data_IF_582968467416
#
_entry.id   IF_582968467416
#
_cell.length_a   1.000
_cell.length_b   1.000
_cell.length_c   1.000
_cell.angle_alpha   90.00
_cell.angle_beta   90.00
_cell.angle_gamma   90.00
#
_symmetry.space_group_name_H-M   'P 1'
#
loop_
_entity.id
_entity.type
_entity.pdbx_description
1 polymer ?
#
# COMPACT_ATOMS: atom_id res chain seq x y z
N UNK A 1 -0.18 -1.37 -12.78
CA UNK A 1 -0.31 -0.32 -11.45
C UNK A 1 -1.37 0.00 -10.68
N UNK A 2 -2.18 -0.08 -9.67
CA UNK A 2 -2.91 -0.09 -8.77
C UNK A 2 -3.31 1.42 -8.40
N UNK A 3 -4.14 1.89 -9.60
CA UNK A 3 -4.33 3.56 -9.67
C UNK A 3 -5.66 3.93 -9.61
N UNK A 4 -6.69 3.01 -8.50
CA UNK A 4 -7.88 3.66 -8.22
C UNK A 4 -8.03 5.06 -7.68
N UNK A 5 -9.19 5.71 -8.33
CA UNK A 5 -9.10 7.28 -7.25
C UNK A 5 -9.67 7.30 -5.65
N UNK A 6 -9.10 6.52 -4.99
CA UNK A 6 -9.17 6.50 -3.56
C UNK A 6 -7.98 6.18 -2.82
N UNK A 7 -8.19 6.66 -1.76
CA UNK A 7 -6.89 6.17 -0.62
C UNK A 7 -6.94 4.60 -0.32
N UNK A 8 -5.43 4.44 -0.06
CA UNK A 8 -5.10 3.11 0.41
C UNK A 8 -4.43 2.91 1.43
N UNK A 9 -4.55 2.01 1.89
CA UNK A 9 -3.98 1.53 3.75
C UNK A 9 -3.41 0.74 3.54
N UNK A 10 -1.68 0.45 3.57
CA UNK A 10 -1.06 -0.92 3.92
C UNK A 10 -0.31 -0.74 5.28
N UNK A 11 -0.78 -2.29 5.88
CA UNK A 11 -0.04 -2.17 7.08
C UNK A 11 1.21 -3.68 6.82
N UNK A 12 2.54 -3.61 7.21
CA UNK A 12 3.32 -4.40 7.01
C UNK A 12 3.30 -4.52 8.61
N UNK A 13 3.31 -5.48 9.17
CA UNK A 13 3.58 -5.95 10.55
C UNK A 13 4.63 -6.85 10.19
N UNK A 14 5.57 -7.32 11.53
CA UNK A 14 7.37 -7.55 11.30
C UNK A 14 6.80 -8.92 11.88
N UNK A 15 7.25 -10.26 11.48
CA UNK A 15 7.32 -11.39 11.77
C UNK A 15 8.92 -11.46 12.46
N UNK A 16 9.58 -11.58 11.82
CA UNK A 16 10.89 -11.23 12.27
C UNK A 16 12.07 -9.63 12.35
N UNK A 17 12.47 -9.76 13.07
CA UNK A 17 13.63 -8.40 13.43
C UNK A 17 14.21 -8.12 12.01
N UNK A 18 14.10 -6.86 11.68
CA UNK A 18 14.29 -6.39 10.30
C UNK A 18 14.77 -4.78 10.93
N UNK A 19 16.00 -4.63 10.08
CA UNK A 19 16.21 -2.63 10.23
C UNK A 19 15.56 -1.94 9.51
N UNK A 20 15.59 -0.73 9.08
CA UNK A 20 14.82 -0.03 8.64
C UNK A 20 15.17 0.18 7.18
N UNK A 21 17.08 0.20 7.25
CA UNK A 21 17.80 0.05 5.98
C UNK A 21 17.71 -1.29 5.22
N UNK A 22 17.71 -2.24 5.73
CA UNK A 22 17.30 -3.41 5.27
C UNK A 22 15.85 -3.50 4.34
N UNK A 23 14.70 -3.58 5.05
CA UNK A 23 13.67 -3.19 4.58
C UNK A 23 13.89 -1.87 3.28
N UNK A 24 13.88 -1.19 3.59
CA UNK A 24 14.26 -0.06 2.58
C UNK A 24 14.39 0.57 1.28
N UNK A 25 16.34 -0.27 1.50
CA UNK A 25 17.16 -1.15 0.18
C UNK A 25 16.17 -1.94 -0.34
N UNK A 26 15.49 -3.02 0.23
CA UNK A 26 14.90 -4.24 -1.06
C UNK A 26 13.73 -3.26 -1.23
N UNK A 27 12.83 -2.66 -0.78
CA UNK A 27 11.63 -2.11 -1.53
C UNK A 27 12.12 -0.93 -2.80
N UNK A 28 13.14 -0.24 -2.44
CA UNK A 28 13.65 0.76 -3.63
C UNK A 28 14.59 -0.12 -4.44
N UNK A 29 15.15 -1.59 -4.15
CA UNK A 29 15.52 -1.67 -5.50
C UNK A 29 14.50 -2.92 -6.55
N UNK A 30 13.59 -3.09 -5.94
CA UNK A 30 12.16 -3.34 -6.29
C UNK A 30 11.29 -2.55 -7.27
N UNK A 31 11.41 -1.20 -6.96
CA UNK A 31 10.81 0.37 -7.22
C UNK A 31 11.48 0.44 -8.51
N UNK A 32 12.67 0.65 -8.44
CA UNK A 32 13.88 1.09 -9.33
C UNK A 32 14.16 0.34 -10.36
N UNK A 33 14.02 -0.82 -10.31
CA UNK A 33 13.88 -2.26 -11.28
C UNK A 33 12.87 -2.22 -11.85
N UNK A 34 11.41 -1.86 -11.56
CA UNK A 34 10.40 -1.75 -12.25
C UNK A 34 10.53 -0.32 -12.95
N UNK A 35 10.70 1.02 -12.47
CA UNK A 35 10.67 2.09 -13.89
C UNK A 35 11.38 2.40 -14.51
N UNK A 36 13.24 1.59 -14.18
CA UNK A 36 13.61 1.70 -15.30
C UNK A 36 13.19 0.80 -16.36
N UNK A 37 12.72 -0.80 -16.13
CA UNK A 37 12.21 -1.40 -17.11
C UNK A 37 10.93 -0.55 -17.87
N UNK A 38 10.33 0.30 -17.18
CA UNK A 38 9.37 0.58 -17.72
C UNK A 38 9.49 2.30 -18.44
N UNK A 39 10.76 2.43 -18.28
CA UNK A 39 11.48 3.47 -19.01
C UNK A 39 10.98 4.83 -18.26
N UNK A 40 10.53 5.33 -17.14
CA UNK A 40 10.10 6.34 -16.31
C UNK A 40 10.80 6.21 -15.13
N UNK A 41 12.03 6.07 -14.95
CA UNK A 41 13.44 6.51 -13.97
C UNK A 41 13.87 7.82 -14.27
N UNK A 42 13.03 9.26 -13.51
CA UNK A 42 14.09 10.07 -13.74
C UNK A 42 14.82 10.95 -12.40
N UNK A 43 15.43 11.51 -12.11
CA UNK A 43 15.78 12.66 -11.36
C UNK A 43 14.67 12.41 -10.22
N UNK A 44 13.23 13.14 -10.49
CA UNK A 44 12.70 13.00 -9.20
C UNK A 44 11.77 12.06 -8.49
N UNK A 45 12.33 10.80 -9.32
CA UNK A 45 11.93 9.14 -8.90
C UNK A 45 13.34 9.25 -8.00
N UNK A 46 14.58 9.17 -8.46
CA UNK A 46 15.47 9.06 -7.45
C UNK A 46 15.62 9.63 -6.23
N UNK A 47 15.67 11.01 -6.50
CA UNK A 47 15.39 11.58 -4.93
C UNK A 47 13.90 11.60 -3.88
N UNK A 48 12.85 10.65 -4.76
CA UNK A 48 12.17 9.98 -3.76
C UNK A 48 12.34 8.82 -3.49
N UNK A 49 13.33 8.37 -3.74
CA UNK A 49 14.11 6.98 -3.26
C UNK A 49 14.47 7.40 -2.01
N UNK A 50 15.66 8.37 -2.24
CA UNK A 50 16.56 8.87 -0.69
C UNK A 50 15.88 9.29 -0.18
N UNK A 51 14.64 10.17 -0.01
CA UNK A 51 13.79 10.60 0.82
C UNK A 51 13.04 9.17 1.83
N UNK A 52 12.63 8.04 0.59
CA UNK A 52 12.20 6.97 1.04
C UNK A 52 13.23 6.40 2.38
N UNK A 53 14.37 6.00 2.04
CA UNK A 53 15.59 5.65 2.67
C UNK A 53 15.62 6.23 3.63
N UNK A 54 15.87 7.82 3.94
CA UNK A 54 16.16 8.40 5.10
C UNK A 54 14.95 8.37 5.86
N UNK A 55 13.77 8.61 5.62
CA UNK A 55 12.68 8.38 6.82
C UNK A 55 12.98 6.76 7.42
N UNK A 56 13.46 5.70 6.76
CA UNK A 56 13.77 4.44 7.64
C UNK A 56 14.79 4.33 8.29
N UNK A 57 16.05 5.20 7.70
CA UNK A 57 17.82 5.30 8.26
C UNK A 57 17.57 4.92 9.97
N UNK A 58 16.87 5.55 10.89
CA UNK A 58 16.80 5.53 12.22
C UNK A 58 16.32 4.07 12.40
N UNK A 59 15.38 3.84 11.89
CA UNK A 59 14.51 2.02 12.54
C UNK A 59 14.99 1.39 12.63
N UNK A 60 14.23 0.29 13.83
CA UNK A 60 14.51 -1.29 13.85
C UNK A 60 13.40 -1.85 14.53
N UNK A 61 12.61 -2.64 13.37
CA UNK A 61 11.20 -3.08 13.50
C UNK A 61 11.42 -4.85 14.26
N UNK A 62 11.44 -4.37 15.15
CA UNK A 62 11.24 -6.10 16.39
C UNK A 62 9.94 -6.96 15.64
N UNK A 63 9.53 -8.04 16.00
CA UNK A 63 8.47 -8.71 16.26
C UNK A 63 7.12 -8.01 16.50
N UNK A 64 6.38 -7.93 15.42
CA UNK A 64 4.74 -7.03 16.21
C UNK A 64 5.06 -5.79 15.77
N UNK A 65 6.07 -5.46 15.60
CA UNK A 65 5.89 -3.70 15.14
C UNK A 65 5.57 -3.70 13.36
N UNK A 66 4.96 -2.20 13.27
CA UNK A 66 4.52 -2.27 12.19
C UNK A 66 4.75 -0.77 11.03
N UNK A 67 5.09 -1.15 10.05
CA UNK A 67 5.24 0.12 9.01
C UNK A 67 3.80 -0.12 8.32
N UNK A 68 3.88 1.26 8.38
CA UNK A 68 2.13 1.62 7.53
C UNK A 68 2.42 2.55 6.72
N UNK A 69 1.51 2.65 5.80
CA UNK A 69 1.79 3.60 4.42
C UNK A 69 0.10 3.92 3.89
N UNK A 70 0.03 5.41 3.81
CA UNK A 70 -1.04 5.63 3.11
C UNK A 70 -1.07 6.53 2.08
N UNK A 71 -1.42 5.01 0.75
CA UNK A 71 -1.21 5.95 -0.37
C UNK A 71 -2.95 6.72 -0.74
N UNK A 72 -2.28 8.50 -0.89
CA UNK A 72 -3.24 9.16 -1.29
C UNK A 72 -3.63 8.75 -2.83
N UNK A 73 -4.98 9.33 -3.52
CA UNK A 73 -5.20 9.49 -4.77
C UNK A 73 -4.62 10.97 -5.31
N UNK A 74 -3.89 11.58 -4.78
CA UNK A 74 -2.74 12.85 -5.52
C UNK A 74 -1.79 12.37 -5.76
N UNK A 75 -1.51 10.94 -5.03
CA UNK A 75 -0.12 10.69 -5.22
C UNK A 75 0.97 10.36 -4.66
N UNK A 76 0.54 11.10 -3.39
CA UNK A 76 1.65 11.59 -2.05
C UNK A 76 1.73 9.93 -1.16
N UNK A 77 3.10 9.40 -0.74
CA UNK A 77 2.49 8.43 0.18
C UNK A 77 3.30 9.19 1.73
N UNK A 78 2.18 9.11 2.34
CA UNK A 78 2.67 8.89 3.81
C UNK A 78 3.16 7.96 4.46
N UNK A 79 4.21 7.40 5.22
CA UNK A 79 4.95 6.59 5.61
C UNK A 79 4.94 7.05 7.39
N UNK A 80 4.66 5.94 8.39
CA UNK A 80 4.35 5.91 9.39
C UNK A 80 4.81 4.45 10.09
N UNK A 81 5.21 4.67 11.42
CA UNK A 81 5.87 3.39 12.53
C UNK A 81 4.77 3.24 13.44
N UNK A 82 4.27 1.79 13.49
CA UNK A 82 4.32 1.71 15.58
C UNK A 82 5.54 0.88 15.76
N UNK A 83 5.95 0.66 17.43
CA UNK A 83 5.85 -0.50 17.95
C UNK A 83 4.96 -1.62 18.46
N UNK A 84 4.01 -1.35 17.71
CA UNK A 84 2.64 -2.28 17.98
C UNK A 84 1.89 -2.73 17.03
N UNK A 85 0.38 -2.68 17.01
CA UNK A 85 -0.30 -2.79 15.97
C UNK A 85 -1.22 -1.44 16.12
N UNK A 86 -1.22 -0.88 17.21
CA UNK A 86 -1.79 0.81 17.11
C UNK A 86 -1.66 1.12 15.56
N UNK A 87 -2.28 2.01 14.89
CA UNK A 87 -2.18 3.14 14.06
C UNK A 87 -1.97 4.41 14.77
N UNK A 88 -0.68 5.25 14.40
CA UNK A 88 -0.64 6.13 15.03
C UNK A 88 -1.68 7.27 14.23
N UNK A 89 -1.74 8.65 14.99
CA UNK A 89 -2.86 9.27 14.36
C UNK A 89 -1.97 10.60 12.97
N UNK A 90 -0.55 10.28 13.23
CA UNK A 90 0.53 11.15 12.10
C UNK A 90 1.30 10.59 11.86
N UNK A 91 1.57 10.53 10.36
CA UNK A 91 3.19 9.98 9.84
C UNK A 91 4.20 10.55 10.37
N UNK A 92 5.41 10.11 9.82
CA UNK A 92 6.32 10.20 10.43
C UNK A 92 7.14 11.28 9.33
N UNK A 93 6.70 10.95 8.01
CA UNK A 93 7.35 11.36 6.43
C UNK A 93 6.30 11.36 5.56
N UNK A 94 5.91 12.45 4.28
CA UNK A 94 5.53 12.26 3.59
C UNK A 94 6.02 12.67 2.22
N UNK A 95 5.74 11.74 1.05
CA UNK A 95 6.63 12.05 -0.04
C UNK A 95 5.56 12.06 -1.32
N UNK A 96 5.30 13.27 -2.00
CA UNK A 96 5.37 13.95 -2.93
C UNK A 96 5.75 13.44 -4.37
N UNK A 97 5.33 12.06 -4.46
CA UNK A 97 5.83 11.28 -6.01
C UNK A 97 4.87 10.12 -6.30
N UNK A 98 4.19 9.96 -7.34
CA UNK A 98 3.26 9.36 -7.67
C UNK A 98 3.63 8.21 -7.90
N UNK A 99 4.95 8.09 -8.54
CA UNK A 99 5.45 7.11 -8.40
C UNK A 99 6.07 5.79 -8.00
N UNK A 100 6.00 6.67 -6.78
CA UNK A 100 6.65 5.87 -5.60
C UNK A 100 5.30 5.24 -4.82
N UNK A 101 4.55 6.35 -4.82
CA UNK A 101 3.22 5.89 -3.98
C UNK A 101 2.44 4.89 -4.74
N UNK A 102 2.55 4.56 -5.95
CA UNK A 102 1.72 3.51 -6.41
C UNK A 102 2.24 2.38 -6.42
N UNK A 103 3.80 2.43 -6.84
CA UNK A 103 4.85 1.52 -6.85
C UNK A 103 5.32 0.55 -5.17
N UNK A 104 4.84 0.96 -4.60
CA UNK A 104 4.80 0.53 -3.03
C UNK A 104 4.07 -0.86 -2.78
N UNK A 105 2.81 -0.18 -3.33
CA UNK A 105 1.23 -1.02 -3.27
C UNK A 105 1.65 -2.17 -4.12
N UNK A 106 2.28 -1.43 -5.56
CA UNK A 106 2.42 -2.79 -6.65
C UNK A 106 3.14 -3.60 -6.23
N UNK A 107 4.31 -3.71 -5.92
CA UNK A 107 5.28 -4.60 -4.90
C UNK A 107 4.57 -5.25 -4.23
N UNK A 108 3.46 -5.26 -3.54
CA UNK A 108 3.00 -6.53 -2.53
C UNK A 108 2.05 -6.90 -3.50
N UNK A 109 1.16 -6.61 -3.83
CA UNK A 109 0.03 -7.05 -4.76
C UNK A 109 0.08 -7.41 -6.24
N UNK A 110 0.84 -6.54 -6.64
CA UNK A 110 0.71 -6.54 -8.53
C UNK A 110 1.32 -7.61 -9.08
N UNK A 111 1.78 -7.24 -10.52
CA UNK A 111 1.87 -8.62 -11.21
C UNK A 111 3.62 -9.72 -10.46
N UNK A 112 4.43 -8.82 -10.27
CA UNK A 112 5.25 -9.31 -9.44
C UNK A 112 5.13 -8.93 -8.02
N UNK A 113 3.89 -8.65 -7.62
CA UNK A 113 3.73 -8.57 -5.92
C UNK A 113 4.56 -9.67 -5.01
N UNK A 114 5.03 -9.19 -3.70
CA UNK A 114 6.11 -9.64 -2.96
C UNK A 114 4.86 -10.76 -2.26
N UNK A 115 3.54 -10.48 -1.93
CA UNK A 115 2.40 -11.42 -1.30
C UNK A 115 1.45 -11.69 -2.32
N UNK A 116 1.56 -13.28 -2.75
CA UNK A 116 0.50 -13.62 -3.73
C UNK A 116 -0.87 -14.36 -2.61
N UNK A 117 -0.37 -14.38 -1.44
CA UNK A 117 -2.02 -14.72 -0.38
C UNK A 117 -2.42 -13.41 -0.34
N UNK A 118 -1.67 -11.85 0.02
CA UNK A 118 -2.95 -10.78 0.27
C UNK A 118 -3.64 -10.39 -1.27
N UNK A 119 -2.32 -10.47 -2.53
CA UNK A 119 -3.38 -10.05 -3.16
C UNK A 119 -4.33 -11.55 -4.09
N UNK A 120 -4.36 -12.84 -3.17
CA UNK A 120 -5.44 -13.67 -3.63
C UNK A 120 -7.01 -13.29 -2.49
N UNK A 121 -6.36 -13.06 -1.07
CA UNK A 121 -7.27 -12.85 -0.23
C UNK A 121 -8.12 -11.39 -0.81
N UNK A 122 -7.33 -10.22 -1.53
CA UNK A 122 -8.02 -8.84 -2.24
C UNK A 122 -9.33 -9.46 -3.32
N UNK A 123 -8.73 -10.08 -4.17
CA UNK A 123 -9.69 -10.71 -5.17
C UNK A 123 -10.78 -11.70 -4.63
N UNK A 124 -10.49 -11.90 -3.93
CA UNK A 124 -11.84 -12.57 -3.26
C UNK A 124 -12.71 -11.92 -2.54
N UNK A 125 -12.28 -11.50 -1.74
CA UNK A 125 -13.13 -10.45 -0.36
C UNK A 125 -14.24 -9.14 -1.62
N UNK A 126 -13.31 -8.66 -2.64
CA UNK A 126 -13.48 -7.44 -3.08
C UNK A 126 -14.49 -8.16 -4.02
N UNK A 127 -14.69 -9.64 -4.51
CA UNK A 127 -15.75 -9.51 -5.66
C UNK A 127 -16.49 -10.01 -5.06
N UNK A 128 -16.64 -10.79 -3.20
CA UNK A 128 -17.60 -10.87 -2.44
C UNK A 128 -18.71 -9.56 -2.46
N UNK A 129 -18.04 -8.67 -2.01
CA UNK A 129 -18.60 -7.59 -1.59
C UNK A 129 -19.37 -6.97 -2.89
N UNK A 130 -18.71 -6.96 -4.20
CA UNK A 130 -19.09 -6.27 -5.53
C UNK A 130 -20.55 -7.39 -5.65
N UNK A 131 -20.51 -9.18 -5.74
CA UNK A 131 -21.61 -9.50 -5.65
C UNK A 131 -23.17 -9.06 -4.52
N UNK A 132 -22.56 -9.09 -3.56
CA UNK A 132 -23.69 -8.18 -2.49
C UNK A 132 -24.37 -7.29 -2.43
N UNK A 133 -23.46 -5.83 -3.19
CA UNK A 133 -23.74 -5.06 -3.91
C UNK A 133 -24.50 -5.41 -4.72
N UNK A 134 -24.41 -5.80 -5.64
CA UNK A 134 -25.28 -6.17 -6.86
C UNK A 134 -26.79 -6.93 -6.26
N UNK A 135 -26.59 -7.60 -5.62
CA UNK A 135 -27.79 -8.61 -5.21
C UNK A 135 -28.87 -7.49 -4.13
N UNK A 136 -28.02 -6.02 -3.85
CA UNK A 136 -29.14 -5.37 -2.81
C UNK A 136 -29.58 -4.20 -4.04
N UNK A 137 -29.11 -4.10 -5.16
CA UNK A 137 -29.38 -2.79 -5.91
C UNK A 137 -30.72 -3.70 -6.58
N UNK A 138 -30.36 -4.89 -7.20
CA UNK A 138 -31.73 -5.72 -7.82
C UNK A 138 -32.62 -5.90 -7.08
N UNK A 139 -32.65 -5.90 -6.00
CA UNK A 139 -33.54 -6.01 -4.68
C UNK A 139 -34.00 -4.55 -4.45
N UNK A 140 -34.23 -3.22 -4.75
CA UNK A 140 -34.20 -2.39 -4.39
C UNK A 140 -34.61 -1.54 -5.70
N UNK A 141 -34.69 -2.50 -6.86
CA UNK A 141 -34.82 -2.38 -8.41
C UNK A 141 -36.63 -3.51 -8.33
N UNK A 142 -36.96 -4.16 -7.68
CA UNK A 142 -37.93 -4.88 -7.44
C UNK A 142 -38.55 -4.97 -6.47
N UNK A 143 -38.59 -3.73 -5.63
CA UNK A 143 -39.80 -4.24 -3.98
C UNK A 143 -40.90 -5.11 -3.91
N UNK A 144 -40.72 -6.21 -3.15
CA UNK A 144 -41.89 -6.63 -2.78
C UNK A 144 -41.55 -6.09 -1.55
N UNK A 145 -43.18 -5.31 -1.47
CA UNK A 145 -43.91 -4.50 -0.66
C UNK A 145 -43.95 -5.11 0.84
N UNK A 146 -42.70 -4.50 1.92
CA UNK A 146 -42.56 -4.94 3.31
C UNK A 146 -44.30 -3.74 3.63
N UNK A 147 -45.15 -4.23 3.85
CA UNK A 147 -46.44 -4.25 4.52
C UNK A 147 -45.82 -4.10 6.17
N UNK A 148 -46.09 -3.40 7.22
CA UNK A 148 -45.81 -2.88 8.23
C UNK A 148 -46.26 -3.57 8.93
#
# INVERSE_FOLDING_TARGET
>A
METGSFEKFTRVTLILTLTGEQYSEKVAENCIAIWKAAGIYTEAEGIAIEKFKEAFKAETFGPGSSILFTNSPSGALTIAFSKDSSVPEAGCAVIENKALCEAVLESIIGEHGVSPAAKRSLALRVSELLKESQDVEEKVANPVAVIA
#
